data_IF_098789880756
#
_entry.id   IF_098789880756
#
_cell.length_a   1.000
_cell.length_b   1.000
_cell.length_c   1.000
_cell.angle_alpha   90.00
_cell.angle_beta   90.00
_cell.angle_gamma   90.00
#
_symmetry.space_group_name_H-M   'P 1'
#
loop_
_entity.id
_entity.type
_entity.pdbx_description
1 polymer ?
#
# COMPACT_ATOMS: atom_id res chain seq x y z
N UNK A 1 14.78 -18.06 0.81
CA UNK A 1 16.57 -16.68 0.93
C UNK A 1 15.75 -15.68 2.48
N UNK A 2 16.47 -15.45 3.08
CA UNK A 2 16.20 -14.96 4.02
C UNK A 2 16.19 -13.17 3.90
N UNK A 3 15.17 -13.17 2.53
CA UNK A 3 15.12 -11.44 2.22
C UNK A 3 13.92 -11.34 1.31
N UNK A 4 13.14 -12.26 1.10
CA UNK A 4 11.43 -12.91 0.50
C UNK A 4 10.44 -12.21 0.90
N UNK A 5 9.81 -11.22 0.58
CA UNK A 5 8.36 -10.84 1.53
C UNK A 5 7.21 -12.49 1.20
N UNK A 6 6.63 -12.83 1.81
CA UNK A 6 5.32 -13.40 1.08
C UNK A 6 4.66 -12.56 1.42
N UNK A 7 3.50 -12.32 0.81
CA UNK A 7 2.24 -11.89 0.76
C UNK A 7 1.34 -12.98 0.53
N UNK A 8 0.23 -12.88 1.07
CA UNK A 8 -0.86 -13.57 1.37
C UNK A 8 -2.20 -13.18 0.23
N UNK A 9 -2.90 -13.74 -0.91
CA UNK A 9 -3.57 -13.21 -1.24
C UNK A 9 -4.65 -14.55 -2.06
N UNK A 10 -6.11 -14.82 -1.51
CA UNK A 10 -7.27 -15.41 -1.96
C UNK A 10 -6.85 -15.67 -3.50
N UNK A 11 -6.85 -14.75 -4.20
CA UNK A 11 -7.59 -14.52 -5.68
C UNK A 11 -6.50 -12.83 -5.82
N UNK A 12 -5.62 -13.66 -6.48
CA UNK A 12 -4.56 -12.26 -7.06
C UNK A 12 -4.81 -11.45 -8.18
N UNK A 13 -5.12 -10.30 -8.73
CA UNK A 13 -5.22 -9.83 -10.00
C UNK A 13 -3.94 -8.66 -10.18
N UNK A 14 -4.23 -8.66 -11.51
CA UNK A 14 -3.43 -7.47 -12.64
C UNK A 14 -2.84 -6.02 -11.37
N UNK A 15 -4.04 -5.46 -10.82
CA UNK A 15 -3.49 -4.31 -9.71
C UNK A 15 -2.88 -5.01 -8.51
N UNK A 16 -3.09 -6.19 -7.62
CA UNK A 16 -2.40 -6.20 -6.57
C UNK A 16 -1.03 -6.82 -7.43
N UNK A 17 -0.75 -7.68 -8.47
CA UNK A 17 0.75 -7.33 -8.80
C UNK A 17 1.54 -5.87 -9.27
N UNK A 18 0.98 -5.20 -9.91
CA UNK A 18 1.09 -3.94 -10.14
C UNK A 18 1.62 -3.11 -9.07
N UNK A 19 0.58 -3.27 -7.92
CA UNK A 19 1.20 -2.02 -6.69
C UNK A 19 2.12 -2.89 -5.88
N UNK A 20 2.21 -4.35 -5.75
CA UNK A 20 3.61 -4.93 -4.71
C UNK A 20 4.50 -4.99 -5.83
N UNK A 21 4.52 -5.13 -7.10
CA UNK A 21 5.75 -4.80 -7.68
C UNK A 21 6.28 -3.57 -7.26
N UNK A 22 5.49 -2.35 -7.50
CA UNK A 22 5.68 -0.65 -7.02
C UNK A 22 6.09 -0.67 -5.69
N UNK A 23 5.62 -1.68 -4.81
CA UNK A 23 6.19 -1.11 -3.28
C UNK A 23 7.53 -2.42 -2.90
N UNK A 24 7.19 -3.78 -3.40
CA UNK A 24 8.28 -4.06 -3.39
C UNK A 24 9.72 -4.05 -4.11
N UNK A 25 9.70 -4.10 -5.28
CA UNK A 25 10.63 -4.63 -6.28
C UNK A 25 11.12 -3.00 -7.01
N UNK A 26 9.50 -2.00 -7.24
CA UNK A 26 10.41 -0.63 -7.45
C UNK A 26 11.12 0.41 -6.25
N UNK A 27 10.34 0.07 -5.26
CA UNK A 27 10.87 1.05 -3.70
C UNK A 27 11.36 0.65 -2.97
N UNK A 28 11.46 -1.02 -2.41
CA UNK A 28 12.12 -1.35 -1.88
C UNK A 28 12.95 -2.54 -2.25
N UNK A 29 13.60 -2.64 -3.67
CA UNK A 29 14.32 -3.31 -4.33
C UNK A 29 14.66 -4.86 -3.79
N UNK A 30 13.59 -5.12 -2.89
CA UNK A 30 12.88 -6.46 -2.11
C UNK A 30 12.30 -7.51 -3.11
N UNK A 31 12.86 -8.68 -2.80
CA UNK A 31 12.22 -9.84 -3.80
C UNK A 31 10.74 -10.12 -2.74
N UNK A 32 9.51 -10.48 -4.00
CA UNK A 32 8.28 -10.99 -3.26
C UNK A 32 7.69 -11.89 -3.88
N UNK A 33 6.87 -12.76 -3.38
CA UNK A 33 5.87 -13.88 -3.91
C UNK A 33 4.75 -13.70 -3.02
N UNK A 34 3.69 -13.47 -4.39
CA UNK A 34 2.30 -14.46 -4.01
C UNK A 34 1.94 -15.50 -3.59
N UNK A 35 1.48 -15.49 -2.48
CA UNK A 35 0.72 -17.17 -2.34
C UNK A 35 -0.89 -17.16 -2.09
N UNK A 36 -1.60 -18.08 -2.38
CA UNK A 36 -2.63 -18.37 -2.74
C UNK A 36 -3.16 -19.49 -1.59
N UNK A 37 -2.51 -20.16 -1.25
CA UNK A 37 -2.78 -21.26 -0.32
C UNK A 37 -2.79 -20.85 1.00
N UNK A 38 -3.20 -20.94 2.10
CA UNK A 38 -2.89 -20.48 3.36
C UNK A 38 -2.04 -21.72 4.09
N UNK A 39 -2.27 -23.05 3.67
CA UNK A 39 -1.37 -23.83 4.35
C UNK A 39 0.06 -23.14 3.96
N UNK A 40 0.44 -22.94 2.83
CA UNK A 40 1.74 -22.67 2.68
C UNK A 40 2.20 -21.61 3.36
N UNK A 41 1.22 -20.43 3.22
CA UNK A 41 1.49 -18.75 4.21
C UNK A 41 1.87 -19.56 5.03
N UNK A 42 0.91 -19.81 6.04
CA UNK A 42 0.76 -20.70 7.68
C UNK A 42 2.76 -21.16 7.96
N UNK A 43 3.07 -21.95 7.09
CA UNK A 43 4.25 -22.98 7.20
C UNK A 43 5.26 -22.16 6.62
N UNK A 44 5.43 -20.53 5.91
CA UNK A 44 6.33 -19.95 5.98
C UNK A 44 6.65 -19.34 7.03
N UNK A 45 8.37 -19.42 7.54
CA UNK A 45 9.06 -19.20 8.07
C UNK A 45 9.83 -17.56 8.09
N UNK A 46 9.87 -16.90 7.13
CA UNK A 46 10.12 -15.83 6.43
C UNK A 46 9.28 -14.50 6.89
N UNK A 47 9.35 -13.62 6.49
CA UNK A 47 8.25 -12.13 6.71
C UNK A 47 7.44 -12.52 5.67
N UNK A 48 6.41 -12.39 6.38
CA UNK A 48 4.94 -12.46 5.81
C UNK A 48 3.82 -11.11 6.15
N UNK A 49 3.16 -11.08 5.16
CA UNK A 49 2.06 -10.33 5.06
C UNK A 49 0.40 -11.06 4.61
N UNK A 50 -0.58 -11.33 5.65
CA UNK A 50 -1.52 -11.49 5.20
C UNK A 50 -2.27 -10.35 4.66
N UNK A 51 -2.77 -10.65 3.18
CA UNK A 51 -3.51 -9.56 2.77
C UNK A 51 -5.07 -10.00 2.78
N UNK A 52 -6.29 -10.34 3.73
CA UNK A 52 -7.48 -10.73 3.74
C UNK A 52 -8.35 -10.32 4.74
N UNK A 53 -9.37 -10.46 4.54
CA UNK A 53 -10.39 -10.03 5.47
C UNK A 53 -10.03 -10.76 7.34
N UNK A 54 -9.31 -12.00 7.00
CA UNK A 54 -8.99 -12.65 8.03
C UNK A 54 -7.95 -12.32 8.79
N UNK A 55 -8.15 -12.10 10.45
CA UNK A 55 -7.05 -11.81 11.01
C UNK A 55 -5.89 -12.84 11.39
N UNK A 56 -4.80 -13.11 11.22
CA UNK A 56 -3.55 -13.85 11.66
C UNK A 56 -2.71 -13.32 12.68
N UNK A 57 -2.24 -14.53 13.69
CA UNK A 57 -1.37 -13.95 14.16
C UNK A 57 0.40 -14.13 14.09
N UNK A 58 1.54 -13.34 14.49
CA UNK A 58 2.37 -13.24 13.92
C UNK A 58 2.78 -12.73 12.84
N UNK A 59 2.12 -12.08 12.47
CA UNK A 59 1.95 -11.38 10.66
C UNK A 59 1.72 -10.34 10.72
N UNK A 60 2.18 -9.61 9.55
CA UNK A 60 1.70 -8.08 9.14
C UNK A 60 0.10 -8.74 8.72
N UNK A 61 -0.53 -7.90 9.35
CA UNK A 61 -1.86 -7.66 8.67
C UNK A 61 -2.29 -6.49 7.38
N UNK A 62 -3.41 -6.74 6.79
CA UNK A 62 -3.54 -5.78 5.96
C UNK A 62 -4.81 -6.00 5.74
N UNK A 63 -5.63 -5.20 5.79
CA UNK A 63 -7.26 -5.66 5.41
C UNK A 63 -7.50 -4.59 4.02
N UNK A 64 -7.82 -5.94 3.18
CA UNK A 64 -8.79 -5.21 2.01
C UNK A 64 -9.46 -4.21 1.93
N UNK A 65 -9.37 -3.29 0.98
CA UNK A 65 -10.62 -2.30 0.66
C UNK A 65 -11.69 -3.32 -0.32
N UNK A 66 -11.35 -4.09 -0.92
CA UNK A 66 -11.58 -4.66 -2.26
C UNK A 66 -11.49 -3.90 -3.90
N UNK A 67 -11.00 -2.80 -3.86
CA UNK A 67 -10.36 -2.03 -5.05
C UNK A 67 -9.93 -2.93 -6.31
N UNK A 68 -8.26 -3.53 -5.26
CA UNK A 68 -7.87 -4.35 -6.14
C UNK A 68 -8.30 -5.59 -6.68
N UNK A 69 -9.39 -5.75 -6.45
CA UNK A 69 -10.28 -7.51 -6.84
C UNK A 69 -10.77 -6.62 -7.86
N UNK A 70 -11.24 -5.90 -8.13
CA UNK A 70 -12.07 -5.01 -9.22
C UNK A 70 -11.74 -4.84 -10.37
N UNK A 71 -12.86 -5.35 -11.54
CA UNK A 71 -12.36 -4.50 -13.01
C UNK A 71 -12.80 -3.24 -13.41
N UNK A 72 -12.34 -2.79 -14.13
CA UNK A 72 -13.21 -1.33 -14.33
C UNK A 72 -12.93 -0.08 -13.42
N UNK A 73 -13.39 1.24 -13.81
CA UNK A 73 -12.90 2.20 -13.07
C UNK A 73 -14.66 2.65 -12.46
N UNK A 74 -14.91 3.14 -11.35
CA UNK A 74 -15.84 3.90 -11.06
C UNK A 74 -15.47 4.38 -9.77
N UNK A 75 -16.62 5.75 -9.40
CA UNK A 75 -16.62 6.71 -7.96
C UNK A 75 -15.91 5.93 -6.87
N UNK A 76 -15.74 6.16 -5.97
CA UNK A 76 -14.91 5.61 -4.75
C UNK A 76 -15.17 6.92 -3.75
N UNK A 77 -15.94 6.19 -2.47
CA UNK A 77 -16.30 6.94 -1.15
C UNK A 77 -14.42 6.54 -0.46
N UNK A 78 -13.73 6.93 -0.24
CA UNK A 78 -12.36 7.00 0.24
C UNK A 78 -12.56 7.55 2.02
N UNK A 79 -12.10 6.76 2.63
CA UNK A 79 -12.15 6.99 4.05
C UNK A 79 -10.76 7.28 4.21
N UNK A 80 -10.78 8.55 4.90
CA UNK A 80 -9.40 9.55 5.30
C UNK A 80 -8.99 8.91 6.69
N UNK A 81 -7.96 9.19 6.69
CA UNK A 81 -7.62 9.39 8.77
C UNK A 81 -6.27 9.30 8.35
N UNK A 82 -5.95 9.27 9.41
CA UNK A 82 -3.87 9.60 9.95
C UNK A 82 -3.60 7.62 11.06
N UNK A 83 -2.43 7.55 10.75
CA UNK A 83 -1.45 6.22 11.07
C UNK A 83 -0.40 6.97 10.90
N UNK A 84 0.45 6.94 12.45
CA UNK A 84 1.45 7.09 12.59
C UNK A 84 1.97 8.76 12.35
N UNK A 85 0.87 9.51 12.62
CA UNK A 85 0.87 10.96 12.12
C UNK A 85 0.96 11.32 10.49
N UNK A 86 1.06 10.48 9.73
CA UNK A 86 0.87 10.06 8.47
C UNK A 86 -0.70 10.21 8.26
N UNK A 87 -1.36 11.15 6.97
CA UNK A 87 -2.80 11.35 6.39
C UNK A 87 -2.78 10.05 5.97
N UNK A 88 -3.66 8.98 5.60
CA UNK A 88 -3.87 7.65 4.82
C UNK A 88 -5.22 7.93 4.18
N UNK A 89 -4.84 7.29 3.13
CA UNK A 89 -6.43 6.62 2.53
C UNK A 89 -6.63 5.45 2.83
N UNK A 90 -8.02 5.44 2.45
CA UNK A 90 -8.80 3.59 2.60
C UNK A 90 -8.27 3.36 3.68
N UNK A 91 -8.49 4.42 4.79
CA UNK A 91 -8.65 4.13 6.69
C UNK A 91 -9.61 3.25 7.05
N UNK A 92 -9.13 2.13 7.60
CA UNK A 92 -10.34 1.02 8.54
C UNK A 92 -9.52 0.91 9.90
N UNK A 93 -10.75 1.13 10.73
CA UNK A 93 -10.31 0.36 12.16
C UNK A 93 -10.51 -0.95 12.67
N UNK A 94 -9.45 -1.93 11.80
CA UNK A 94 -9.67 -2.95 11.63
C UNK A 94 -8.49 -3.50 12.98
N UNK A 95 -8.49 -4.84 13.27
CA UNK A 95 -7.79 -5.24 14.48
C UNK A 95 -6.57 -5.31 13.73
N UNK A 96 -5.29 -5.24 14.87
CA UNK A 96 -3.98 -4.89 14.23
C UNK A 96 -3.02 -3.75 14.50
N UNK A 97 -2.05 -3.46 13.79
CA UNK A 97 -1.10 -2.06 13.91
C UNK A 97 -1.25 -1.44 12.56
N UNK A 98 -1.61 -1.75 11.49
CA UNK A 98 -1.82 -1.08 10.38
C UNK A 98 -3.26 -1.02 9.76
N UNK A 99 -3.75 -0.12 10.03
CA UNK A 99 -5.30 0.61 10.43
C UNK A 99 -5.86 1.34 8.61
N UNK A 100 -5.20 0.89 7.77
CA UNK A 100 -5.57 1.36 6.37
C UNK A 100 -5.08 0.22 5.18
N UNK A 101 -5.95 0.54 3.94
CA UNK A 101 -5.67 -0.61 3.11
C UNK A 101 -4.02 0.07 2.41
N UNK A 102 -2.73 0.04 3.05
CA UNK A 102 -1.77 0.80 2.07
C UNK A 102 -1.50 0.07 0.68
N UNK A 103 -1.92 -1.53 0.24
CA UNK A 103 -1.79 -1.39 -0.67
C UNK A 103 -2.67 -0.50 -1.91
N UNK A 104 -4.16 -0.49 -1.23
CA UNK A 104 -5.44 -0.19 -2.38
C UNK A 104 -5.32 1.66 -2.24
N UNK A 105 -4.09 2.30 -0.85
CA UNK A 105 -3.76 3.78 -1.19
C UNK A 105 -2.58 3.73 -2.13
N UNK A 106 -1.75 3.22 -2.11
CA UNK A 106 -0.49 3.09 -3.03
C UNK A 106 -1.10 2.95 -4.75
N UNK A 107 -1.87 1.89 -4.98
CA UNK A 107 -2.22 1.50 -6.03
C UNK A 107 -3.07 2.90 -6.59
N UNK A 108 -3.89 3.10 -5.66
CA UNK A 108 -4.96 4.67 -6.03
C UNK A 108 -4.04 6.18 -6.72
N UNK A 109 -3.15 6.30 -6.15
CA UNK A 109 -2.45 7.25 -6.09
C UNK A 109 -1.28 6.94 -7.21
N UNK A 110 -0.50 6.46 -6.84
CA UNK A 110 0.62 5.46 -7.91
C UNK A 110 -0.22 5.22 -9.50
N UNK A 111 -1.29 4.94 -9.72
CA UNK A 111 -2.08 4.69 -10.95
C UNK A 111 -3.08 6.01 -11.06
N UNK A 112 -2.94 6.78 -10.76
CA UNK A 112 -3.71 7.90 -11.08
C UNK A 112 -5.43 7.66 -11.33
N UNK A 113 -5.34 7.08 -10.15
CA UNK A 113 -6.87 6.38 -10.76
C UNK A 113 -7.83 7.20 -10.95
N UNK A 114 -8.04 8.30 -10.03
CA UNK A 114 -8.84 9.58 -10.03
C UNK A 114 -9.12 10.25 -11.43
N UNK A 115 -7.74 10.04 -12.04
CA UNK A 115 -7.95 10.93 -13.60
C UNK A 115 -8.80 9.97 -14.64
N UNK A 116 -9.19 8.71 -14.44
CA UNK A 116 -9.83 8.14 -15.31
C UNK A 116 -10.98 8.38 -15.13
N UNK A 117 -11.63 8.95 -13.95
CA UNK A 117 -13.16 9.37 -13.94
C UNK A 117 -13.42 9.99 -14.56
N UNK A 118 -14.96 10.46 -14.78
CA UNK A 118 -15.59 11.31 -15.12
C UNK A 118 -15.17 12.97 -14.28
N UNK A 119 -14.85 13.72 -14.34
CA UNK A 119 -14.37 15.13 -13.77
C UNK A 119 -14.43 16.17 -14.57
N UNK A 120 -14.35 17.39 -14.29
CA UNK A 120 -13.62 18.95 -15.19
C UNK A 120 -12.96 18.53 -15.36
N UNK A 121 -12.30 19.03 -16.73
CA UNK A 121 -10.99 19.10 -17.24
C UNK A 121 -10.76 20.74 -17.66
N UNK A 122 -9.76 20.86 -18.17
CA UNK A 122 -9.31 21.85 -18.80
C UNK A 122 -9.77 21.98 -20.07
N UNK A 123 -9.33 23.11 -20.75
CA UNK A 123 -9.82 23.27 -22.50
C UNK A 123 -8.50 22.13 -23.19
N UNK A 124 -7.63 21.77 -22.68
CA UNK A 124 -6.52 21.01 -23.14
C UNK A 124 -7.19 19.26 -23.08
N UNK A 125 -8.33 18.74 -22.12
CA UNK A 125 -8.37 17.65 -21.75
C UNK A 125 -7.60 17.10 -20.52
N UNK A 126 -6.86 18.26 -19.90
CA UNK A 126 -6.06 17.36 -18.49
C UNK A 126 -6.86 17.33 -17.55
N UNK A 127 -6.51 16.56 -16.59
CA UNK A 127 -7.28 16.60 -15.48
C UNK A 127 -6.94 17.95 -14.24
N UNK A 128 -7.81 18.47 -13.63
CA UNK A 128 -7.56 19.65 -12.85
C UNK A 128 -7.43 19.12 -11.34
N UNK A 129 -5.98 19.80 -10.70
CA UNK A 129 -5.52 19.45 -10.13
C UNK A 129 -6.52 19.57 -8.46
N UNK A 130 -7.38 20.76 -9.08
CA UNK A 130 -8.24 20.68 -7.52
C UNK A 130 -9.47 19.73 -7.72
N UNK A 131 -9.52 18.73 -8.56
CA UNK A 131 -10.46 17.64 -8.23
C UNK A 131 -9.34 16.15 -7.50
N UNK A 132 -8.24 16.41 -7.03
CA UNK A 132 -7.19 15.20 -6.55
C UNK A 132 -7.56 15.03 -5.51
N UNK A 133 -7.26 14.21 -4.62
CA UNK A 133 -7.10 13.78 -3.50
C UNK A 133 -6.34 14.86 -2.80
N UNK A 134 -4.80 14.92 -3.34
CA UNK A 134 -4.01 15.65 -3.17
C UNK A 134 -4.19 17.28 -2.65
N UNK A 135 -5.05 17.88 -3.72
CA UNK A 135 -5.17 19.16 -3.28
C UNK A 135 -6.23 19.29 -2.16
N UNK A 136 -7.08 18.68 -2.38
CA UNK A 136 -8.54 18.57 -1.63
C UNK A 136 -8.32 18.20 0.41
N UNK A 137 -6.94 17.36 0.22
CA UNK A 137 -7.01 17.09 1.96
C UNK A 137 -5.15 17.88 1.84
N UNK A 138 -4.86 18.90 1.22
CA UNK A 138 -3.66 19.42 1.33
C UNK A 138 -2.46 18.58 1.43
N UNK A 139 -2.15 17.65 0.54
CA UNK A 139 -0.81 16.98 0.94
C UNK A 139 -0.03 16.83 -0.46
N UNK A 140 -0.12 17.76 -1.39
CA UNK A 140 0.29 18.03 -3.26
C UNK A 140 1.72 18.35 -2.70
N UNK A 141 1.96 18.49 -1.76
CA UNK A 141 3.65 18.57 -1.53
C UNK A 141 4.53 18.03 -0.74
N UNK A 142 3.78 16.56 -0.19
CA UNK A 142 4.01 15.73 0.55
C UNK A 142 4.21 14.48 0.07
N UNK A 143 5.11 13.63 -0.07
CA UNK A 143 5.73 12.48 -0.63
C UNK A 143 4.61 11.38 -0.02
N UNK A 144 3.40 11.44 0.28
CA UNK A 144 2.46 10.27 1.15
C UNK A 144 2.89 9.03 0.83
N UNK A 145 2.86 8.76 -0.32
CA UNK A 145 2.93 7.26 -0.99
C UNK A 145 4.54 6.40 -0.04
N UNK A 146 5.69 7.25 -0.43
CA UNK A 146 6.54 6.91 0.21
C UNK A 146 6.70 7.01 1.81
N UNK A 147 6.09 7.98 2.22
CA UNK A 147 5.78 7.72 3.45
C UNK A 147 5.20 6.50 4.21
N UNK A 148 3.92 6.02 2.96
CA UNK A 148 3.39 4.70 3.52
C UNK A 148 4.04 3.52 3.30
N UNK A 149 5.15 3.83 2.37
CA UNK A 149 6.12 2.57 2.27
C UNK A 149 6.74 2.76 3.01
N UNK A 150 7.62 3.55 3.72
CA UNK A 150 8.46 3.39 5.21
C UNK A 150 8.04 3.34 6.26
N UNK A 151 6.62 3.45 6.23
CA UNK A 151 6.18 3.29 7.91
C UNK A 151 5.61 1.60 7.68
N UNK A 152 5.15 0.82 6.33
CA UNK A 152 4.94 -0.29 6.44
C UNK A 152 6.12 -0.63 6.25
N UNK A 153 7.39 -0.84 5.73
CA UNK A 153 8.56 -1.11 6.16
C UNK A 153 8.96 -1.65 7.65
N UNK A 154 8.51 -0.48 8.53
CA UNK A 154 8.61 -0.47 9.86
C UNK A 154 8.40 -1.45 10.52
N UNK A 155 6.75 -1.68 9.91
CA UNK A 155 6.02 -2.81 10.80
C UNK A 155 6.74 -3.73 10.59
N UNK A 156 6.96 -4.34 9.46
CA UNK A 156 7.55 -5.72 8.70
C UNK A 156 9.24 -5.79 9.73
N UNK A 157 10.14 -4.91 9.34
CA UNK A 157 10.78 -5.17 10.60
C UNK A 157 10.74 -5.37 12.40
N UNK A 158 10.26 -4.87 13.08
CA UNK A 158 9.48 -5.36 14.01
C UNK A 158 8.99 -6.50 14.25
N UNK A 159 8.25 -7.18 13.13
CA UNK A 159 7.71 -8.63 13.11
C UNK A 159 8.87 -9.32 13.11
N UNK A 160 9.78 -8.81 11.77
CA UNK A 160 10.58 -9.68 11.20
C UNK A 160 12.11 -8.74 11.28
N UNK A 161 12.67 -9.02 12.17
CA UNK A 161 13.95 -7.91 12.55
C UNK A 161 15.21 -8.47 11.47
N UNK A 162 14.97 -9.69 11.14
CA UNK A 162 16.14 -10.42 10.08
C UNK A 162 15.55 -10.30 8.54
N UNK A 163 14.27 -9.29 8.39
CA UNK A 163 14.04 -9.05 7.45
C UNK A 163 14.95 -7.73 6.80
N UNK A 164 15.61 -7.90 5.54
CA UNK A 164 16.10 -6.42 5.04
C UNK A 164 15.90 -5.94 3.67
N UNK A 165 14.90 -5.05 4.35
CA UNK A 165 14.37 -3.93 3.30
C UNK A 165 15.42 -2.88 2.56
N UNK A 166 15.88 -2.79 1.32
CA UNK A 166 16.80 -2.13 0.84
C UNK A 166 16.77 -1.29 0.24
N UNK A 167 16.14 0.28 0.73
CA UNK A 167 16.28 1.29 0.19
C UNK A 167 17.70 2.22 0.40
N UNK A 168 18.25 2.02 -0.21
CA UNK A 168 19.87 2.86 -0.13
C UNK A 168 19.92 4.16 -0.20
N UNK A 169 18.75 4.94 -0.46
CA UNK A 169 18.41 6.24 -0.64
C UNK A 169 18.00 7.02 0.46
N UNK A 170 17.28 6.33 1.27
CA UNK A 170 16.51 7.49 2.42
C UNK A 170 17.50 8.17 3.29
N UNK A 171 18.75 8.20 3.23
CA UNK A 171 19.51 9.74 3.69
C UNK A 171 19.24 10.92 3.62
N UNK A 172 18.42 10.95 2.10
CA UNK A 172 18.46 12.72 1.69
C UNK A 172 16.48 12.97 2.06
N UNK A 173 15.80 12.28 2.78
CA UNK A 173 14.27 12.91 2.69
C UNK A 173 14.09 12.92 4.00
N UNK A 174 14.63 12.19 5.04
CA UNK A 174 13.71 12.72 6.05
C UNK A 174 14.45 13.80 7.45
N UNK A 175 13.79 15.00 7.12
CA UNK A 175 14.16 15.69 8.18
C UNK A 175 14.37 15.08 9.78
N UNK A 176 15.46 14.92 10.02
CA UNK A 176 15.19 14.58 11.59
C UNK A 176 14.38 15.22 12.25
N UNK A 177 13.47 15.06 13.27
CA UNK A 177 12.34 15.38 13.98
C UNK A 177 13.08 14.80 15.80
#
# INVERSE_FOLDING_TARGET
MPGEIIIYIEKPTSRHRYVLNYVFSTFFKTPYSILSSEAAFDKHPGPKINYSPKLKAMVVNIFPHGLLNETGIRPLDIPTGTWHNHFVLFYKNEPGFIHFDVFTAVFFLVSRYEEYLPAKRDKHGRYLPENSMAVRHNFLGTPVVDHWCLALGREIEILFPLACLTNQDLHLCLPLM
#
